data_IF_757335567335
#
_entry.id   IF_757335567335
#
_cell.length_a   1.000
_cell.length_b   1.000
_cell.length_c   1.000
_cell.angle_alpha   90.00
_cell.angle_beta   90.00
_cell.angle_gamma   90.00
#
_symmetry.space_group_name_H-M   'P 1'
#
loop_
_entity.id
_entity.type
_entity.pdbx_description
1 polymer ?
#
# COMPACT_ATOMS: atom_id res chain seq x y z
N UNK A 1 27.40 56.88 -16.41
CA UNK A 1 27.61 55.54 -17.36
C UNK A 1 28.54 54.66 -17.14
N UNK A 2 29.45 54.78 -17.07
CA UNK A 2 30.94 53.72 -17.08
C UNK A 2 30.64 52.93 -15.77
N UNK A 3 30.00 52.80 -14.79
CA UNK A 3 30.03 52.20 -13.37
C UNK A 3 28.97 51.10 -13.98
N UNK A 4 28.02 50.76 -15.00
CA UNK A 4 27.02 50.45 -15.21
C UNK A 4 27.65 49.61 -16.42
N UNK A 5 28.55 49.75 -17.17
CA UNK A 5 28.74 48.88 -17.94
C UNK A 5 29.94 47.65 -17.84
N UNK A 6 30.51 47.73 -16.24
CA UNK A 6 31.48 47.32 -16.01
C UNK A 6 30.90 46.39 -15.46
N UNK A 7 29.57 46.64 -14.36
CA UNK A 7 28.57 45.98 -13.79
C UNK A 7 27.79 44.75 -14.79
N UNK A 8 27.65 45.10 -15.98
CA UNK A 8 27.28 44.29 -17.18
C UNK A 8 28.28 43.46 -17.84
N UNK A 9 29.57 43.86 -17.90
CA UNK A 9 30.73 42.73 -18.35
C UNK A 9 30.75 41.63 -17.22
N UNK A 10 30.59 42.60 -15.89
CA UNK A 10 31.46 41.24 -14.84
C UNK A 10 30.15 40.68 -15.09
N UNK A 11 28.75 40.65 -14.80
CA UNK A 11 27.76 39.83 -14.93
C UNK A 11 27.54 38.58 -16.15
N UNK A 12 28.55 39.32 -17.28
CA UNK A 12 28.18 38.38 -18.17
C UNK A 12 29.65 37.52 -18.39
N UNK A 13 30.21 37.71 -18.04
CA UNK A 13 31.54 37.14 -17.52
C UNK A 13 31.63 35.92 -16.74
N UNK A 14 30.86 36.00 -15.24
CA UNK A 14 30.05 34.76 -14.62
C UNK A 14 29.15 34.42 -15.24
N UNK A 15 28.39 34.48 -16.31
CA UNK A 15 27.04 33.61 -16.87
C UNK A 15 28.66 32.49 -17.83
N UNK A 16 29.27 33.19 -18.34
CA UNK A 16 30.07 32.36 -18.97
C UNK A 16 31.07 31.40 -18.54
N UNK A 17 32.04 31.60 -17.29
CA UNK A 17 32.38 31.02 -16.26
C UNK A 17 31.61 29.63 -15.70
N UNK A 18 30.17 30.82 -15.70
CA UNK A 18 29.33 28.91 -14.99
C UNK A 18 28.63 28.07 -16.08
N UNK A 19 28.69 28.63 -17.24
CA UNK A 19 28.08 28.06 -18.15
C UNK A 19 28.72 27.19 -19.43
N UNK A 20 30.52 27.41 -18.57
CA UNK A 20 31.70 26.41 -19.27
C UNK A 20 32.02 25.53 -18.70
N UNK A 21 31.02 25.27 -17.59
CA UNK A 21 31.48 24.26 -16.54
C UNK A 21 30.24 23.16 -16.84
N UNK A 22 30.55 22.86 -18.08
CA UNK A 22 30.07 21.05 -18.64
C UNK A 22 31.34 20.47 -18.18
N UNK A 23 31.33 19.87 -17.09
CA UNK A 23 32.23 18.26 -16.46
C UNK A 23 32.01 17.62 -17.55
N UNK A 24 32.38 17.14 -18.37
CA UNK A 24 32.31 16.20 -19.19
C UNK A 24 32.65 15.00 -18.49
N UNK A 25 31.40 14.39 -18.23
CA UNK A 25 31.04 13.26 -17.36
C UNK A 25 31.42 12.07 -18.36
N UNK A 26 32.93 11.96 -17.67
CA UNK A 26 33.48 10.05 -18.03
C UNK A 26 32.34 9.49 -17.49
N UNK A 27 31.85 9.10 -18.44
CA UNK A 27 31.26 7.40 -17.95
C UNK A 27 32.33 6.43 -17.72
N UNK A 28 32.60 6.08 -16.93
CA UNK A 28 33.23 4.51 -16.48
C UNK A 28 32.20 3.90 -17.18
N UNK A 29 33.17 3.25 -18.14
CA UNK A 29 32.67 2.06 -18.66
C UNK A 29 32.23 0.62 -17.60
N UNK A 30 31.19 0.89 -17.49
CA UNK A 30 30.74 -0.91 -16.54
C UNK A 30 31.30 -2.00 -17.67
N UNK A 31 31.88 -2.77 -16.83
CA UNK A 31 32.13 -4.06 -17.87
C UNK A 31 31.31 -4.41 -17.66
N UNK A 32 31.17 -4.98 -18.98
CA UNK A 32 30.01 -6.37 -18.75
C UNK A 32 28.69 -5.50 -19.93
N UNK A 33 28.56 -4.74 -20.00
CA UNK A 33 27.77 -3.30 -20.83
C UNK A 33 28.10 -2.94 -22.03
N UNK A 34 29.31 -3.64 -22.52
CA UNK A 34 29.86 -3.77 -23.63
C UNK A 34 29.49 -4.56 -25.26
N UNK A 35 28.52 -4.90 -26.10
CA UNK A 35 28.90 -5.56 -26.92
C UNK A 35 30.15 -5.47 -27.71
N UNK A 36 30.60 -6.04 -28.17
CA UNK A 36 31.58 -6.21 -29.02
C UNK A 36 31.38 -5.96 -30.34
N UNK A 37 32.10 -4.97 -31.27
CA UNK A 37 31.62 -4.90 -32.66
C UNK A 37 30.92 -5.78 -33.31
N UNK A 38 31.21 -7.27 -33.30
CA UNK A 38 31.03 -8.35 -33.85
C UNK A 38 29.87 -9.22 -33.31
N UNK A 39 29.57 -8.91 -32.24
CA UNK A 39 28.06 -9.00 -31.39
C UNK A 39 26.92 -8.86 -32.22
N UNK A 40 26.16 -9.68 -32.45
CA UNK A 40 24.59 -9.66 -33.44
C UNK A 40 23.98 -9.97 -32.21
N UNK A 41 22.95 -9.13 -30.87
CA UNK A 41 22.34 -9.62 -30.37
C UNK A 41 21.50 -9.71 -31.29
N UNK A 42 20.64 -11.15 -31.68
CA UNK A 42 19.46 -11.38 -32.39
C UNK A 42 18.41 -10.90 -30.76
N UNK A 43 18.28 -9.89 -30.97
CA UNK A 43 16.60 -9.61 -29.64
C UNK A 43 15.61 -10.26 -30.76
N UNK A 44 15.20 -11.24 -29.89
CA UNK A 44 13.75 -12.04 -30.57
C UNK A 44 12.79 -11.69 -29.66
N UNK A 45 11.90 -10.70 -29.89
CA UNK A 45 10.83 -10.97 -29.25
C UNK A 45 9.55 -11.93 -29.62
N UNK A 46 9.29 -12.74 -28.27
CA UNK A 46 8.43 -13.89 -29.25
C UNK A 46 7.08 -12.89 -29.30
N UNK A 47 7.00 -13.48 -30.02
CA UNK A 47 5.28 -13.12 -30.89
C UNK A 47 3.73 -13.79 -29.74
N UNK A 48 3.01 -13.68 -29.40
CA UNK A 48 1.94 -14.30 -28.44
C UNK A 48 1.70 -15.56 -28.67
N UNK A 49 1.92 -16.36 -29.55
CA UNK A 49 1.62 -17.28 -29.75
C UNK A 49 3.30 -18.42 -30.20
N UNK A 50 4.40 -17.71 -29.96
CA UNK A 50 5.82 -18.62 -29.36
C UNK A 50 5.95 -18.88 -27.90
N UNK A 51 4.74 -18.48 -27.14
CA UNK A 51 4.72 -18.74 -25.73
C UNK A 51 4.17 -20.08 -25.08
N UNK A 52 4.37 -20.92 -25.88
CA UNK A 52 3.18 -22.11 -24.93
C UNK A 52 4.59 -22.68 -24.32
N UNK A 53 5.95 -22.74 -24.30
CA UNK A 53 6.53 -23.70 -23.73
C UNK A 53 7.27 -22.57 -22.48
N UNK A 54 7.39 -21.81 -22.21
CA UNK A 54 7.56 -20.56 -21.12
C UNK A 54 6.93 -20.95 -20.14
N UNK A 55 7.19 -22.03 -19.11
CA UNK A 55 6.19 -21.90 -17.90
C UNK A 55 6.84 -20.94 -17.15
N UNK A 56 6.09 -19.98 -17.16
CA UNK A 56 5.67 -18.64 -16.45
C UNK A 56 4.86 -18.77 -14.92
N UNK A 57 5.65 -18.82 -14.34
CA UNK A 57 5.51 -19.54 -12.91
C UNK A 57 4.19 -19.15 -12.96
N UNK A 58 2.91 -19.58 -12.73
CA UNK A 58 1.86 -19.33 -12.75
C UNK A 58 1.89 -18.47 -11.24
N UNK A 59 1.75 -17.32 -11.51
CA UNK A 59 1.39 -16.34 -10.25
C UNK A 59 -0.17 -16.92 -9.96
N UNK A 60 -0.38 -17.57 -8.50
CA UNK A 60 -1.48 -18.06 -8.24
C UNK A 60 -2.07 -17.06 -7.97
N UNK A 61 -3.58 -17.32 -9.05
CA UNK A 61 -5.05 -16.38 -8.56
C UNK A 61 -5.08 -16.50 -7.98
N UNK A 62 -4.72 -15.70 -6.36
CA UNK A 62 -5.31 -15.62 -5.21
C UNK A 62 -6.70 -15.16 -5.08
N UNK A 63 -7.63 -14.64 -6.41
CA UNK A 63 -8.73 -14.06 -6.46
C UNK A 63 -9.45 -13.37 -4.91
N UNK A 64 -9.77 -14.17 -4.96
CA UNK A 64 -11.04 -13.42 -3.72
C UNK A 64 -10.90 -13.81 -2.02
N UNK A 65 -9.64 -14.95 -2.10
CA UNK A 65 -9.09 -15.56 -0.74
C UNK A 65 -8.45 -14.21 0.18
N UNK A 66 -8.53 -14.88 1.34
CA UNK A 66 -7.69 -13.74 2.46
C UNK A 66 -6.24 -13.58 1.89
N UNK A 67 -5.86 -14.17 1.13
CA UNK A 67 -4.21 -13.79 0.43
C UNK A 67 -4.54 -12.55 -0.25
N UNK A 68 -5.20 -12.82 -1.13
CA UNK A 68 -6.15 -11.66 -2.08
C UNK A 68 -6.20 -10.50 -1.45
N UNK A 69 -6.86 -10.71 -0.03
CA UNK A 69 -7.33 -9.78 0.63
C UNK A 69 -6.23 -9.04 0.91
N UNK A 70 -5.46 -9.57 1.64
CA UNK A 70 -4.15 -8.85 2.65
C UNK A 70 -3.10 -8.26 1.91
N UNK A 71 -2.80 -9.29 0.61
CA UNK A 71 -2.41 -8.72 -0.91
C UNK A 71 -2.63 -6.98 -1.04
N UNK A 72 -3.99 -7.29 -1.72
CA UNK A 72 -4.81 -5.67 -1.76
C UNK A 72 -4.92 -4.91 -0.99
N UNK A 73 -5.00 -4.96 0.55
CA UNK A 73 -4.90 -4.16 1.48
C UNK A 73 -3.25 -3.32 1.67
N UNK A 74 -2.01 -4.85 1.62
CA UNK A 74 -0.95 -3.90 2.02
C UNK A 74 -0.49 -3.41 0.58
N UNK A 75 -0.94 -3.41 -0.58
CA UNK A 75 -1.10 -2.46 -1.50
C UNK A 75 -1.45 -1.44 -1.70
N UNK A 76 -2.67 -0.81 -1.05
CA UNK A 76 -3.70 0.15 -1.05
C UNK A 76 -2.93 1.04 -0.12
N UNK A 77 -2.22 -0.06 0.63
CA UNK A 77 -1.58 1.14 1.74
C UNK A 77 -0.62 1.70 1.81
N UNK A 78 0.22 0.88 1.59
CA UNK A 78 1.99 1.43 1.57
C UNK A 78 2.54 0.63 0.23
N UNK A 79 1.79 0.41 -0.77
CA UNK A 79 2.40 -0.76 -2.09
C UNK A 79 3.33 -1.51 -1.79
N UNK A 80 2.78 -2.45 -0.50
CA UNK A 80 3.52 -3.46 0.12
C UNK A 80 4.66 -3.50 0.88
N UNK A 81 5.20 -1.83 1.03
CA UNK A 81 6.43 -1.68 1.30
C UNK A 81 6.33 -1.74 2.98
N UNK A 82 7.50 -2.74 3.64
CA UNK A 82 7.41 -2.52 4.83
C UNK A 82 7.86 -2.03 5.46
N UNK A 83 8.90 -1.29 5.60
CA UNK A 83 9.42 0.25 6.64
C UNK A 83 8.90 1.18 6.29
N UNK A 84 7.74 0.93 5.53
CA UNK A 84 7.48 2.29 5.43
C UNK A 84 6.44 2.90 6.71
N UNK A 85 6.83 4.26 7.21
CA UNK A 85 6.36 5.27 8.29
C UNK A 85 5.91 6.84 7.17
N UNK A 86 4.46 6.53 7.00
CA UNK A 86 3.90 7.67 6.54
C UNK A 86 3.78 9.12 7.58
N UNK A 87 4.08 10.40 6.84
CA UNK A 87 4.05 11.69 7.78
C UNK A 87 3.07 11.58 9.36
N UNK A 88 1.79 11.01 8.94
CA UNK A 88 1.27 10.60 10.46
C UNK A 88 1.33 9.39 11.42
N UNK A 89 2.51 9.11 10.77
CA UNK A 89 3.26 8.02 12.41
C UNK A 89 2.72 6.84 11.66
N UNK A 90 1.87 6.33 10.75
CA UNK A 90 1.28 5.10 10.24
C UNK A 90 2.58 4.23 9.82
N UNK A 91 2.77 2.87 10.28
CA UNK A 91 3.66 1.97 9.71
C UNK A 91 3.48 0.64 8.87
N UNK A 92 4.26 0.30 8.21
CA UNK A 92 4.30 -1.33 7.95
C UNK A 92 3.62 -1.39 6.80
N UNK A 93 3.32 -2.13 6.29
CA UNK A 93 2.65 -2.88 5.14
C UNK A 93 1.45 -2.45 5.34
N UNK A 94 0.61 -2.49 6.32
CA UNK A 94 -0.58 -2.20 6.68
C UNK A 94 -1.14 -0.88 6.81
N UNK A 95 0.24 0.31 7.14
CA UNK A 95 0.14 0.97 7.44
C UNK A 95 -0.88 1.07 8.86
N UNK A 96 -0.19 0.50 10.15
CA UNK A 96 -0.86 0.53 11.31
C UNK A 96 -0.42 1.71 11.79
N UNK A 97 -1.70 2.26 12.86
CA UNK A 97 -1.15 3.12 13.80
C UNK A 97 -0.68 2.55 15.28
N UNK A 98 0.10 3.36 16.22
CA UNK A 98 1.19 2.78 17.38
C UNK A 98 -0.03 2.29 18.25
N UNK A 99 -1.28 2.79 18.17
CA UNK A 99 -2.39 2.76 19.80
C UNK A 99 -2.76 1.33 19.24
N UNK A 100 -3.05 1.20 17.70
CA UNK A 100 -3.72 0.28 17.01
C UNK A 100 -2.68 -1.15 17.45
N UNK A 101 -0.82 -1.34 17.15
CA UNK A 101 -0.19 -1.79 17.33
C UNK A 101 -0.16 -2.38 18.93
N UNK A 102 0.03 -1.79 19.68
CA UNK A 102 -0.39 -2.39 21.34
C UNK A 102 -1.32 -2.89 21.95
N UNK A 103 -2.43 -2.19 20.87
CA UNK A 103 -3.95 -3.38 21.33
C UNK A 103 -3.74 -4.61 20.80
N UNK A 104 -2.99 -4.77 19.55
CA UNK A 104 -2.67 -6.45 18.56
C UNK A 104 -1.72 -7.08 19.83
N UNK A 105 -0.87 -6.44 20.90
CA UNK A 105 0.62 -6.64 21.45
C UNK A 105 1.57 -6.55 20.92
N UNK A 106 2.03 -5.67 19.90
CA UNK A 106 3.22 -5.04 19.26
C UNK A 106 3.17 -3.94 20.48
N UNK A 107 4.78 -4.36 20.69
CA UNK A 107 4.99 -2.82 21.57
C UNK A 107 6.49 -2.42 20.88
N UNK A 108 7.33 -3.45 20.38
CA UNK A 108 8.63 -3.33 19.56
C UNK A 108 8.10 -3.08 18.42
N UNK A 109 8.27 -1.70 18.31
CA UNK A 109 8.16 -0.68 16.29
C UNK A 109 8.92 -1.15 15.65
N UNK A 110 10.45 -0.94 16.19
CA UNK A 110 11.49 -0.94 15.32
C UNK A 110 11.41 -2.75 14.03
N UNK A 111 11.13 -3.45 15.32
CA UNK A 111 11.31 -5.05 15.05
C UNK A 111 10.37 -4.90 13.94
N UNK A 112 9.21 -4.59 14.23
CA UNK A 112 8.00 -4.61 13.88
C UNK A 112 7.93 -4.01 12.56
N UNK A 113 8.55 -2.71 11.89
CA UNK A 113 9.02 -2.78 10.94
C UNK A 113 10.26 -3.45 9.78
N UNK A 114 10.74 -4.55 10.68
CA UNK A 114 11.57 -5.10 10.14
C UNK A 114 11.23 -6.65 9.72
N UNK A 115 10.17 -7.04 10.32
CA UNK A 115 9.29 -8.47 10.41
C UNK A 115 7.92 -8.41 10.00
N UNK A 116 8.02 -8.76 8.66
CA UNK A 116 6.85 -9.52 7.50
C UNK A 116 5.98 -9.91 8.55
N UNK A 117 6.16 -11.06 9.01
CA UNK A 117 5.26 -11.78 9.54
C UNK A 117 4.96 -11.57 10.92
N UNK A 118 5.45 -10.48 11.74
CA UNK A 118 4.76 -9.87 12.75
C UNK A 118 3.50 -8.76 12.39
N UNK A 119 3.81 -8.36 10.95
CA UNK A 119 3.07 -7.44 9.92
C UNK A 119 1.80 -8.12 9.69
N UNK A 120 1.90 -9.61 9.41
CA UNK A 120 0.81 -10.07 8.96
C UNK A 120 -0.14 -10.79 10.23
N UNK A 121 0.88 -11.24 11.00
CA UNK A 121 -0.13 -11.76 12.15
C UNK A 121 -0.83 -10.73 13.35
N UNK A 122 -0.12 -9.26 13.04
CA UNK A 122 -0.45 -8.06 13.53
C UNK A 122 -2.20 -7.67 12.49
N UNK A 123 -1.68 -7.98 11.30
CA UNK A 123 -3.03 -7.84 10.55
C UNK A 123 -4.64 -8.81 10.83
N UNK A 124 -4.25 -9.96 11.01
CA UNK A 124 -5.02 -10.57 11.70
C UNK A 124 -5.78 -10.63 12.64
N UNK A 125 -4.76 -10.61 13.69
CA UNK A 125 -5.40 -10.25 15.14
C UNK A 125 -6.26 -8.96 15.03
N UNK A 126 -5.95 -7.52 14.43
CA UNK A 126 -6.63 -6.96 13.89
C UNK A 126 -7.77 -6.96 13.38
N UNK A 127 -7.79 -8.31 12.22
CA UNK A 127 -9.71 -8.60 11.56
C UNK A 127 -9.98 -9.01 12.65
N UNK A 128 -9.04 -10.03 13.62
CA UNK A 128 -10.59 -10.83 14.58
C UNK A 128 -11.27 -9.95 15.57
N UNK A 129 -10.17 -8.69 15.93
CA UNK A 129 -10.70 -8.02 16.79
C UNK A 129 -12.08 -6.99 16.18
N UNK A 130 -11.66 -6.62 14.91
CA UNK A 130 -12.91 -6.08 14.56
C UNK A 130 -14.18 -6.42 13.91
N UNK A 131 -13.77 -7.86 13.82
CA UNK A 131 -14.87 -8.88 13.18
C UNK A 131 -15.69 -9.10 14.94
N UNK A 132 -15.35 -9.52 16.11
CA UNK A 132 -15.96 -8.88 16.75
C UNK A 132 -16.52 -7.69 17.19
N UNK A 133 -15.85 -6.54 17.05
CA UNK A 133 -16.71 -5.51 17.02
C UNK A 133 -17.83 -5.10 16.68
N UNK A 134 -17.93 -5.43 15.20
CA UNK A 134 -18.86 -5.02 14.29
C UNK A 134 -19.43 -6.55 14.31
N UNK A 135 -19.56 -7.45 14.69
CA UNK A 135 -20.07 -9.09 14.81
C UNK A 135 -21.91 -8.79 14.38
N UNK A 136 -22.52 -7.94 15.39
CA UNK A 136 -24.07 -7.26 15.12
C UNK A 136 -23.88 -6.60 14.10
N UNK A 137 -23.17 -5.92 13.17
CA UNK A 137 -23.10 -4.94 12.19
C UNK A 137 -23.32 -6.19 11.13
N UNK A 138 -22.52 -6.79 11.02
CA UNK A 138 -22.19 -7.84 9.64
C UNK A 138 -22.97 -8.56 9.47
N UNK A 139 -24.10 -9.44 10.80
CA UNK A 139 -25.00 -10.27 10.79
C UNK A 139 -26.55 -9.69 10.31
N UNK A 140 -26.36 -7.79 10.48
CA UNK A 140 -27.76 -7.01 10.37
C UNK A 140 -27.64 -6.67 9.07
N UNK A 141 -26.52 -6.24 8.06
CA UNK A 141 -26.12 -5.66 7.08
C UNK A 141 -25.13 -6.40 5.95
N UNK A 142 -25.30 -7.36 6.10
CA UNK A 142 -24.28 -8.10 4.82
C UNK A 142 -25.51 -8.84 3.95
N UNK A 143 -25.35 -8.19 2.68
CA UNK A 143 -26.15 -8.51 1.45
C UNK A 143 -27.06 -7.36 1.04
N UNK A 144 -27.01 -6.43 2.10
CA UNK A 144 -27.87 -5.17 2.06
C UNK A 144 -26.98 -4.22 1.04
N UNK A 145 -27.98 -3.39 0.21
CA UNK A 145 -27.51 -2.31 -0.48
C UNK A 145 -27.65 -1.00 0.48
N UNK A 146 -26.37 -0.39 0.71
CA UNK A 146 -26.46 0.73 1.21
C UNK A 146 -25.79 1.87 0.66
N UNK A 147 -26.54 2.78 0.46
CA UNK A 147 -26.27 4.26 -0.42
C UNK A 147 -25.48 3.67 -1.75
N UNK A 148 -26.01 2.73 -2.46
CA UNK A 148 -25.62 2.20 -3.76
C UNK A 148 -24.26 0.98 -3.55
N UNK A 149 -24.12 0.59 -2.34
CA UNK A 149 -22.84 -0.39 -2.00
C UNK A 149 -23.43 -1.33 -1.63
N UNK A 150 -22.80 -2.56 -1.86
CA UNK A 150 -22.96 -3.40 -1.32
C UNK A 150 -22.41 -3.96 -0.54
N UNK A 151 -23.17 -4.13 0.93
CA UNK A 151 -22.42 -4.05 2.31
C UNK A 151 -21.27 -6.20 2.54
N UNK A 152 -20.61 -5.98 2.45
CA UNK A 152 -19.99 -7.53 2.61
C UNK A 152 -18.92 -7.44 3.97
N UNK A 153 -19.03 -8.58 4.73
CA UNK A 153 -18.11 -8.98 6.14
C UNK A 153 -16.98 -8.40 5.56
N UNK A 154 -16.17 -8.70 4.25
CA UNK A 154 -14.60 -8.42 3.97
C UNK A 154 -14.70 -6.82 3.98
N UNK A 155 -15.90 -6.13 3.32
CA UNK A 155 -15.64 -4.97 3.33
C UNK A 155 -16.37 -4.18 4.26
N UNK A 156 -16.87 -4.24 5.30
CA UNK A 156 -16.78 -3.79 6.57
C UNK A 156 -15.47 -4.02 7.58
N UNK A 157 -14.73 -5.35 6.99
CA UNK A 157 -13.34 -4.91 7.94
C UNK A 157 -12.72 -4.09 7.33
N UNK A 158 -12.39 -4.18 6.26
CA UNK A 158 -11.54 -3.50 5.89
C UNK A 158 -11.57 -1.81 5.33
N UNK A 159 -13.29 -1.37 5.40
CA UNK A 159 -13.41 0.24 6.06
C UNK A 159 -12.95 0.20 7.43
N UNK A 160 -12.81 -0.79 8.24
CA UNK A 160 -12.84 -0.84 10.12
C UNK A 160 -11.27 -0.69 9.72
N UNK A 161 -10.44 -1.60 9.25
CA UNK A 161 -9.00 -0.85 9.41
C UNK A 161 -8.64 0.73 8.81
N UNK A 162 -9.42 1.10 7.98
CA UNK A 162 -9.16 3.11 7.12
C UNK A 162 -9.73 3.73 8.70
N UNK A 163 -11.11 3.50 9.35
CA UNK A 163 -11.51 4.33 10.18
C UNK A 163 -11.68 4.05 11.37
N UNK A 164 -11.64 2.56 11.84
CA UNK A 164 -12.14 2.30 12.98
C UNK A 164 -13.58 1.44 13.03
N UNK A 165 -13.94 0.68 13.85
CA UNK A 165 -15.42 0.06 13.49
C UNK A 165 -16.51 1.29 14.42
N UNK A 166 -15.92 1.74 14.73
CA UNK A 166 -16.81 3.45 15.40
C UNK A 166 -17.11 3.55 14.10
N UNK A 167 -16.71 4.31 13.66
CA UNK A 167 -17.02 4.76 12.00
C UNK A 167 -17.95 4.32 11.19
N UNK A 168 -17.36 2.87 11.18
CA UNK A 168 -18.10 1.94 10.50
C UNK A 168 -19.86 1.96 11.09
N UNK A 169 -19.55 1.64 12.15
CA UNK A 169 -21.21 1.77 12.97
C UNK A 169 -21.59 2.93 12.63
N UNK A 170 -21.21 4.17 12.71
CA UNK A 170 -22.04 5.20 12.24
C UNK A 170 -22.51 5.71 10.85
N UNK A 171 -21.43 5.30 9.94
CA UNK A 171 -21.47 4.84 8.33
C UNK A 171 -23.19 3.69 8.05
N UNK A 172 -23.44 2.87 8.89
CA UNK A 172 -24.19 1.94 8.84
C UNK A 172 -25.45 2.37 9.26
N UNK A 173 -25.62 2.67 10.64
CA UNK A 173 -27.07 3.60 11.19
C UNK A 173 -27.06 4.85 10.66
N UNK A 174 -26.44 5.49 9.82
CA UNK A 174 -26.65 7.03 8.82
C UNK A 174 -27.02 6.46 7.85
N UNK A 175 -27.27 5.03 7.03
CA UNK A 175 -27.66 4.38 5.91
C UNK A 175 -26.46 5.60 5.03
N UNK A 176 -25.27 5.13 5.29
CA UNK A 176 -24.54 5.56 4.24
C UNK A 176 -24.21 7.14 3.95
N UNK A 177 -25.12 7.84 5.02
CA UNK A 177 -25.10 9.44 4.56
C UNK A 177 -23.29 10.48 5.78
N UNK A 178 -23.47 9.70 6.61
CA UNK A 178 -22.18 9.92 7.80
C UNK A 178 -21.19 9.33 7.55
N UNK A 179 -20.55 9.67 6.02
CA UNK A 179 -19.22 8.76 5.79
C UNK A 179 -18.00 9.67 6.16
N UNK A 180 -17.03 8.50 6.86
CA UNK A 180 -15.68 8.69 7.17
C UNK A 180 -14.94 9.55 6.06
N UNK A 181 -13.98 9.99 5.66
CA UNK A 181 -13.08 10.25 4.96
C UNK A 181 -11.73 10.21 5.74
N UNK A 182 -10.36 9.56 5.44
CA UNK A 182 -9.23 9.72 6.09
C UNK A 182 -8.38 10.79 5.86
N UNK A 183 -7.48 11.29 6.40
CA UNK A 183 -6.38 12.46 5.17
C UNK A 183 -6.20 12.79 4.50
N UNK A 184 -6.49 11.57 3.84
CA UNK A 184 -6.67 11.46 2.09
C UNK A 184 -7.49 11.77 1.38
N UNK A 185 -8.54 11.82 1.56
CA UNK A 185 -9.89 12.08 1.22
C UNK A 185 -10.46 10.67 1.05
N UNK A 186 -9.99 9.49 1.15
CA UNK A 186 -10.15 7.90 1.13
C UNK A 186 -11.83 7.82 1.97
N UNK A 187 -12.81 7.06 1.31
CA UNK A 187 -14.27 6.82 2.34
C UNK A 187 -14.43 5.80 2.32
N UNK A 188 -15.10 5.63 3.27
CA UNK A 188 -15.46 4.02 4.10
C UNK A 188 -16.14 3.35 2.73
N UNK A 189 -17.23 4.39 2.37
CA UNK A 189 -17.68 3.47 1.26
C UNK A 189 -16.80 3.21 0.03
N UNK A 190 -16.00 3.96 -0.41
CA UNK A 190 -15.07 3.12 -1.50
C UNK A 190 -14.57 2.05 -1.11
N UNK A 191 -13.79 1.49 0.37
CA UNK A 191 -13.14 0.90 0.92
C UNK A 191 -14.11 -0.60 0.44
N UNK A 192 -15.54 -0.30 1.41
CA UNK A 192 -16.40 -1.56 1.49
C UNK A 192 -16.34 -2.07 0.02
N UNK A 193 -16.96 -1.15 -0.80
CA UNK A 193 -17.01 -1.47 -2.35
C UNK A 193 -15.55 -1.82 -2.85
N UNK A 194 -14.29 -1.03 -2.60
CA UNK A 194 -12.92 -2.33 -2.93
C UNK A 194 -12.87 -3.75 -2.38
N UNK A 195 -13.08 -3.74 -1.58
CA UNK A 195 -12.75 -5.06 -0.64
C UNK A 195 -13.78 -6.15 -0.37
N UNK A 196 -14.94 -6.01 -0.73
CA UNK A 196 -16.22 -6.50 -1.10
C UNK A 196 -15.74 -8.16 -1.69
N UNK A 197 -16.34 -9.29 -1.28
CA UNK A 197 -16.43 -10.32 -1.43
C UNK A 197 -15.09 -11.38 -1.30
N UNK A 198 -14.15 -11.08 -0.54
CA UNK A 198 -13.17 -11.68 0.40
C UNK A 198 -13.88 -12.49 0.99
N UNK A 199 -13.07 -13.77 1.34
CA UNK A 199 -13.09 -14.76 1.81
C UNK A 199 -12.27 -14.64 3.18
N UNK A 200 -12.96 -14.21 4.00
CA UNK A 200 -11.97 -13.95 5.73
C UNK A 200 -12.63 -14.97 6.50
N UNK A 201 -13.37 -15.77 5.98
CA UNK A 201 -14.32 -16.59 7.18
C UNK A 201 -13.41 -17.83 8.12
N UNK A 202 -11.98 -17.98 7.87
CA UNK A 202 -11.25 -18.53 8.62
C UNK A 202 -11.06 -17.86 9.66
N UNK A 203 -10.62 -16.39 9.60
CA UNK A 203 -10.31 -15.65 10.47
C UNK A 203 -11.79 -16.09 12.04
N UNK A 204 -11.56 -15.94 12.90
CA UNK A 204 -12.90 -16.13 14.25
C UNK A 204 -12.77 -14.77 14.47
N UNK A 205 -13.86 -14.08 15.28
CA UNK A 205 -13.92 -13.10 15.67
C UNK A 205 -13.34 -12.89 17.52
N UNK A 206 -12.57 -12.16 17.65
CA UNK A 206 -11.96 -12.37 18.97
C UNK A 206 -11.76 -10.96 19.21
N UNK A 207 -12.45 -10.53 20.50
CA UNK A 207 -12.04 -9.76 20.77
C UNK A 207 -10.94 -9.34 21.55
N UNK A 208 -9.70 -10.00 22.17
CA UNK A 208 -8.58 -10.20 22.90
C UNK A 208 -7.62 -10.55 21.82
N UNK A 209 -7.43 -10.87 20.56
CA UNK A 209 -6.73 -11.58 19.49
C UNK A 209 -5.19 -10.90 19.37
N UNK A 210 -4.93 -11.35 19.93
CA UNK A 210 -3.21 -11.05 19.74
C UNK A 210 -2.12 -11.10 19.21
N UNK A 211 -1.13 -11.07 18.81
CA UNK A 211 0.01 -11.62 18.02
C UNK A 211 1.02 -12.61 18.85
N UNK A 212 0.93 -13.79 18.35
CA UNK A 212 1.93 -14.74 18.81
C UNK A 212 2.89 -14.50 17.98
N UNK A 213 4.04 -14.00 19.10
CA UNK A 213 5.63 -13.93 19.03
C UNK A 213 6.37 -14.96 18.95
N UNK A 214 6.16 -15.77 19.08
CA UNK A 214 7.00 -16.81 19.36
C UNK A 214 7.90 -17.33 18.25
#
# INVERSE_FOLDING_TARGET
MIKKRFYFLGLTLLIVVVSSGFITFETERVEGFHLSNNEIIKYHVPNQYENEDILMPKVPNVGKSFSGFAQKMAYKESRGILHLVNPYGYMGKYQFGRSTLRTVGIYDFQEFLRNAEWQDEAFKALIARNKWELRKEIQKYSGRIINGVEITESGLIAAAHLGGAGSVKKYLRSNGRNGFKDGFGTSLSSYIRKFSNYDISHIEADANAKVDLE
#
